data_IF_284839818925
#
_entry.id   IF_284839818925
#
_cell.length_a   1.000
_cell.length_b   1.000
_cell.length_c   1.000
_cell.angle_alpha   90.00
_cell.angle_beta   90.00
_cell.angle_gamma   90.00
#
_symmetry.space_group_name_H-M   'P 1'
#
loop_
_entity.id
_entity.type
_entity.pdbx_description
1 polymer ?
#
# COMPACT_ATOMS: atom_id res chain seq x y z
N UNK A 1 -15.73 -2.19 26.03
CA UNK A 1 -16.14 -0.89 25.05
C UNK A 1 -14.21 -0.76 24.72
N UNK A 2 -13.95 -1.01 22.99
CA UNK A 2 -12.82 -0.72 22.28
C UNK A 2 -12.82 0.54 22.16
N UNK A 3 -12.08 1.35 22.41
CA UNK A 3 -11.79 2.88 22.05
C UNK A 3 -12.25 2.92 20.99
N UNK A 4 -12.84 3.73 20.23
CA UNK A 4 -13.09 4.15 19.27
C UNK A 4 -11.32 4.34 18.14
N UNK A 5 -11.47 3.55 16.66
CA UNK A 5 -9.99 3.64 16.46
C UNK A 5 -9.87 5.03 15.89
N UNK A 6 -8.75 5.60 16.10
CA UNK A 6 -8.45 7.06 15.82
C UNK A 6 -7.67 7.21 13.90
N UNK A 7 -8.50 7.31 13.52
CA UNK A 7 -7.88 7.09 11.98
C UNK A 7 -6.88 7.94 11.47
N UNK A 8 -6.59 8.85 12.15
CA UNK A 8 -5.65 10.36 11.56
C UNK A 8 -4.30 9.36 12.05
N UNK A 9 -4.99 8.99 13.18
CA UNK A 9 -3.32 8.62 14.07
C UNK A 9 -2.67 7.54 13.29
N UNK A 10 -3.29 6.41 12.75
CA UNK A 10 -3.53 5.00 12.24
C UNK A 10 -2.60 5.36 11.07
N UNK A 11 -3.62 6.26 10.13
CA UNK A 11 -2.94 6.48 8.63
C UNK A 11 -1.59 7.16 9.02
N UNK A 12 -1.24 8.17 10.29
CA UNK A 12 -0.09 9.21 10.25
C UNK A 12 1.28 7.86 10.76
N UNK A 13 0.41 6.75 11.60
CA UNK A 13 1.86 6.02 12.23
C UNK A 13 2.42 4.89 10.92
N UNK A 14 0.92 4.49 10.35
CA UNK A 14 1.62 3.86 9.15
C UNK A 14 2.68 4.95 8.16
N UNK A 15 2.15 5.91 7.76
CA UNK A 15 2.78 6.98 6.60
C UNK A 15 4.55 6.76 7.28
N UNK A 16 4.51 7.43 8.52
CA UNK A 16 5.91 7.19 9.24
C UNK A 16 6.66 6.09 9.30
N UNK A 17 6.22 4.94 9.56
CA UNK A 17 7.26 3.82 9.43
C UNK A 17 7.85 3.56 8.30
N UNK A 18 8.76 3.41 8.70
CA UNK A 18 9.70 2.89 7.77
C UNK A 18 9.58 1.64 7.34
N UNK A 19 8.94 1.12 6.08
CA UNK A 19 8.16 0.37 5.51
C UNK A 19 8.95 0.00 3.61
N UNK A 20 10.31 -0.30 3.09
CA UNK A 20 10.40 -0.99 1.74
C UNK A 20 10.50 -2.15 1.74
N UNK A 21 10.31 -2.51 0.27
CA UNK A 21 10.36 -3.66 0.11
C UNK A 21 11.85 -4.44 0.66
N UNK A 22 11.34 -5.74 1.66
CA UNK A 22 12.23 -6.30 2.37
C UNK A 22 12.30 -6.11 3.71
N UNK A 23 11.85 -4.64 3.96
CA UNK A 23 12.33 -4.19 5.40
C UNK A 23 10.83 -3.65 5.95
N UNK A 24 9.75 -3.94 6.15
CA UNK A 24 7.88 -4.10 6.13
C UNK A 24 8.40 -4.11 8.16
N UNK A 25 9.22 -4.13 8.65
CA UNK A 25 9.05 -4.70 10.16
C UNK A 25 8.16 -3.46 10.89
N UNK A 26 8.25 -2.23 10.91
CA UNK A 26 7.70 -1.40 11.67
C UNK A 26 6.09 -1.55 11.21
N UNK A 27 6.06 -1.27 9.66
CA UNK A 27 4.17 -1.61 9.44
C UNK A 27 3.79 -2.26 10.05
N UNK A 28 4.18 -3.63 9.87
CA UNK A 28 3.75 -4.99 10.63
C UNK A 28 3.68 -4.42 12.23
N UNK A 29 4.15 -4.32 12.83
CA UNK A 29 4.45 -3.54 13.91
C UNK A 29 3.19 -2.76 14.71
N UNK A 30 2.59 -1.84 13.63
CA UNK A 30 1.66 -0.93 13.89
C UNK A 30 0.31 -1.92 13.12
N UNK A 31 0.54 -2.67 12.90
CA UNK A 31 -0.59 -3.41 12.12
C UNK A 31 -0.99 -4.29 13.37
N UNK A 32 0.10 -5.43 13.70
CA UNK A 32 -0.40 -5.93 15.35
C UNK A 32 -0.63 -5.18 16.37
N UNK A 33 -0.56 -3.68 16.35
CA UNK A 33 -0.11 -2.66 17.68
C UNK A 33 -2.17 -2.66 17.98
N UNK A 34 -2.65 -2.23 16.28
CA UNK A 34 -4.23 -1.62 16.28
C UNK A 34 -4.98 -3.06 15.49
N UNK A 35 -4.12 -4.19 15.80
CA UNK A 35 -5.17 -5.31 15.45
C UNK A 35 -6.27 -5.31 16.92
N UNK A 36 -7.27 -5.98 16.29
CA UNK A 36 -8.50 -6.39 17.70
C UNK A 36 -7.82 -7.51 18.54
N UNK A 37 -8.13 -7.27 20.03
CA UNK A 37 -7.65 -7.82 20.66
C UNK A 37 -8.07 -9.71 20.22
N UNK A 38 -8.76 -10.04 19.85
CA UNK A 38 -9.56 -11.29 19.56
C UNK A 38 -9.08 -11.90 18.05
N UNK A 39 -8.59 -11.19 17.61
CA UNK A 39 -7.69 -11.89 16.12
C UNK A 39 -6.19 -12.26 16.31
N UNK A 40 -6.59 -13.75 15.70
CA UNK A 40 -5.14 -14.49 15.63
C UNK A 40 -3.95 -13.82 14.68
N UNK A 41 -2.72 -14.10 15.36
CA UNK A 41 -1.52 -13.27 14.60
C UNK A 41 -0.29 -14.32 14.14
N UNK A 42 -0.40 -14.12 12.88
CA UNK A 42 1.17 -15.45 12.03
C UNK A 42 1.82 -14.32 11.13
N UNK A 43 2.41 -14.93 10.20
CA UNK A 43 3.74 -14.41 9.52
C UNK A 43 3.94 -15.19 8.79
N UNK A 44 4.47 -14.81 7.71
CA UNK A 44 4.91 -16.07 5.87
C UNK A 44 6.58 -15.80 6.48
N UNK A 45 7.13 -16.46 5.49
CA UNK A 45 8.73 -16.60 5.42
C UNK A 45 9.43 -15.39 4.52
N UNK A 46 8.50 -14.21 4.00
CA UNK A 46 8.77 -13.45 3.17
C UNK A 46 8.61 -11.91 3.97
N UNK A 47 7.61 -12.09 5.38
CA UNK A 47 7.43 -11.14 6.32
C UNK A 47 6.22 -10.39 6.35
N UNK A 48 5.22 -11.47 5.48
CA UNK A 48 3.79 -10.85 5.47
C UNK A 48 3.12 -11.40 7.09
N UNK A 49 2.06 -10.75 7.17
CA UNK A 49 1.54 -10.70 8.52
C UNK A 49 0.05 -11.10 8.04
N UNK A 50 -0.59 -11.72 8.79
CA UNK A 50 -1.85 -12.29 8.84
C UNK A 50 -2.72 -12.17 10.67
N UNK A 51 -3.91 -11.30 10.17
CA UNK A 51 -4.79 -10.96 10.91
C UNK A 51 -5.85 -11.62 10.87
N UNK A 52 -6.41 -12.66 11.47
CA UNK A 52 -7.48 -14.24 11.54
C UNK A 52 -8.52 -13.80 12.35
N UNK A 53 -9.63 -13.22 11.69
CA UNK A 53 -10.83 -13.29 13.00
C UNK A 53 -12.03 -14.31 12.26
N UNK A 54 -12.25 -15.12 13.25
CA UNK A 54 -13.10 -16.39 12.48
C UNK A 54 -14.46 -16.03 13.74
N UNK A 55 -15.23 -15.76 12.20
CA UNK A 55 -16.88 -15.69 12.74
C UNK A 55 -17.53 -16.79 13.34
N UNK A 56 -18.57 -17.06 12.60
CA UNK A 56 -19.78 -18.12 13.13
C UNK A 56 -19.28 -19.42 12.33
N UNK A 57 -18.26 -19.55 11.51
CA UNK A 57 -17.75 -20.79 11.02
C UNK A 57 -16.70 -20.26 10.14
N UNK A 58 -16.04 -21.85 9.79
CA UNK A 58 -14.10 -21.82 9.76
C UNK A 58 -14.06 -21.17 7.87
N UNK A 59 -15.22 -21.59 7.03
CA UNK A 59 -15.67 -21.66 5.39
C UNK A 59 -16.89 -21.04 5.39
N UNK A 60 -16.67 -20.23 4.38
CA UNK A 60 -15.66 -19.62 3.66
C UNK A 60 -14.54 -18.57 3.96
N UNK A 61 -13.68 -18.84 3.76
CA UNK A 61 -12.22 -17.98 3.84
C UNK A 61 -12.02 -16.71 3.01
N UNK A 62 -11.85 -15.42 3.43
CA UNK A 62 -12.28 -14.14 2.65
C UNK A 62 -10.40 -13.81 3.00
N UNK A 63 -10.04 -13.42 2.40
CA UNK A 63 -8.57 -12.76 2.05
C UNK A 63 -8.98 -11.41 1.90
N UNK A 64 -8.39 -10.48 2.66
CA UNK A 64 -8.26 -8.90 2.41
C UNK A 64 -6.62 -8.99 2.53
N UNK A 65 -6.01 -8.20 1.23
CA UNK A 65 -4.90 -8.39 1.29
C UNK A 65 -4.59 -6.93 0.54
N UNK A 66 -3.57 -6.42 1.17
CA UNK A 66 -3.18 -5.42 0.93
C UNK A 66 -1.08 -5.26 1.18
N UNK A 67 -0.39 -4.03 0.24
CA UNK A 67 0.96 -4.27 0.49
C UNK A 67 1.34 -3.50 1.65
N UNK A 68 2.50 -3.84 2.26
CA UNK A 68 3.26 -3.33 3.43
C UNK A 68 4.56 -2.48 2.65
N UNK A 69 5.42 -3.02 1.92
CA UNK A 69 6.17 -2.39 1.24
C UNK A 69 5.58 -0.99 0.40
N UNK A 70 6.64 0.06 0.87
CA UNK A 70 6.70 1.21 0.09
C UNK A 70 7.44 1.47 -1.25
N UNK A 71 7.81 2.27 -2.22
CA UNK A 71 9.03 2.64 -2.84
C UNK A 71 10.06 3.17 -2.31
N UNK A 72 11.31 2.36 -2.55
CA UNK A 72 12.24 3.55 -1.94
C UNK A 72 13.64 3.64 -2.53
N UNK A 73 14.75 2.95 -1.92
CA UNK A 73 16.25 2.92 -2.55
C UNK A 73 17.26 2.31 -1.96
N UNK A 74 18.31 1.62 -2.36
CA UNK A 74 19.17 0.72 -1.76
C UNK A 74 20.32 1.30 -1.93
N UNK A 75 21.61 1.58 -1.26
CA UNK A 75 22.38 1.91 -1.35
C UNK A 75 23.19 0.78 -2.03
N UNK A 76 23.96 1.31 -3.43
CA UNK A 76 24.86 0.45 -4.09
C UNK A 76 26.10 1.03 -3.34
N UNK A 77 27.01 1.43 -3.49
CA UNK A 77 28.31 2.70 -3.28
C UNK A 77 28.60 3.62 -1.89
N UNK A 78 29.18 3.33 -1.33
CA UNK A 78 30.11 4.61 -1.02
C UNK A 78 30.99 5.00 -1.17
N UNK A 79 30.99 6.59 -1.73
CA UNK A 79 32.10 7.06 -2.56
C UNK A 79 33.18 6.82 -1.49
N UNK A 80 34.45 7.61 -1.85
CA UNK A 80 35.69 7.51 -1.34
C UNK A 80 35.31 9.27 -0.50
N UNK A 81 34.77 10.14 -0.91
CA UNK A 81 34.06 11.80 -0.28
C UNK A 81 33.04 11.39 0.54
N UNK A 82 32.64 10.00 0.83
CA UNK A 82 31.43 9.82 1.65
C UNK A 82 29.93 10.11 1.28
N UNK A 83 29.67 10.43 -0.17
CA UNK A 83 28.23 10.02 -0.90
C UNK A 83 27.97 8.85 -0.91
N UNK A 84 26.64 8.55 -1.22
CA UNK A 84 26.16 7.15 -1.44
C UNK A 84 25.54 7.30 -2.88
N UNK A 85 25.73 6.30 -3.48
CA UNK A 85 25.24 5.97 -4.51
C UNK A 85 23.99 4.97 -4.25
N UNK A 86 23.06 4.97 -5.07
CA UNK A 86 22.16 4.70 -4.71
C UNK A 86 21.25 3.73 -6.40
N UNK A 87 20.17 2.74 -5.86
CA UNK A 87 19.25 2.26 -7.35
C UNK A 87 17.67 2.47 -6.45
N UNK A 88 17.34 2.76 -7.33
CA UNK A 88 15.28 2.72 -7.42
C UNK A 88 15.26 1.29 -6.88
N UNK A 89 14.49 1.31 -5.45
CA UNK A 89 13.39 -0.50 -5.38
C UNK A 89 12.07 0.45 -5.61
N UNK A 90 11.62 -0.06 -6.78
CA UNK A 90 9.96 0.26 -6.97
C UNK A 90 9.73 1.11 -8.44
N UNK A 91 8.41 1.56 -9.02
CA UNK A 91 8.93 2.50 -9.51
C UNK A 91 8.58 4.09 -9.22
N UNK A 92 9.51 5.00 -10.18
CA UNK A 92 9.79 6.33 -9.40
C UNK A 92 9.88 6.88 -10.92
N UNK A 93 9.06 8.20 -10.44
CA UNK A 93 9.36 9.70 -11.51
C UNK A 93 11.11 9.65 -11.41
N UNK A 94 11.78 9.97 -11.56
CA UNK A 94 13.06 10.12 -11.47
C UNK A 94 13.20 11.70 -11.82
N UNK A 95 12.02 12.61 -12.08
CA UNK A 95 12.53 13.96 -11.94
C UNK A 95 11.79 14.43 -10.71
N UNK A 96 11.34 13.96 -9.86
CA UNK A 96 10.88 14.13 -8.67
C UNK A 96 11.85 13.63 -7.31
N UNK A 97 12.81 13.10 -7.86
CA UNK A 97 14.23 13.01 -6.62
C UNK A 97 14.98 14.05 -6.23
N UNK A 98 15.52 14.99 -7.31
CA UNK A 98 16.55 16.30 -6.11
C UNK A 98 15.78 16.64 -5.32
N UNK A 99 16.42 16.79 -4.43
CA UNK A 99 15.67 17.57 -2.96
C UNK A 99 15.18 16.83 -1.84
N UNK A 100 15.08 15.28 -2.40
CA UNK A 100 14.07 14.54 -1.73
C UNK A 100 15.27 14.31 -0.32
N UNK A 101 14.39 14.34 0.86
CA UNK A 101 14.97 14.45 1.96
C UNK A 101 14.88 12.65 2.00
N UNK A 102 15.45 11.87 2.76
CA UNK A 102 15.58 10.59 2.95
C UNK A 102 16.31 9.82 4.02
N UNK A 103 15.44 8.62 4.94
CA UNK A 103 16.33 8.33 6.08
C UNK A 103 16.70 6.96 5.17
N UNK A 104 18.37 6.93 5.44
CA UNK A 104 19.15 5.54 5.40
C UNK A 104 19.45 4.79 6.52
N UNK A 105 18.86 3.62 6.66
CA UNK A 105 18.96 2.66 7.63
C UNK A 105 19.98 1.82 7.50
N UNK A 106 20.96 2.54 8.52
CA UNK A 106 22.05 2.24 9.31
C UNK A 106 22.22 0.98 10.37
N UNK A 107 22.70 0.67 10.02
CA UNK A 107 23.33 -0.70 11.49
C UNK A 107 23.29 -0.21 12.76
N UNK A 108 23.70 1.37 12.85
CA UNK A 108 23.60 2.62 13.89
C UNK A 108 22.67 2.95 14.56
N UNK A 109 21.65 3.07 13.65
CA UNK A 109 20.55 3.56 13.76
C UNK A 109 20.16 4.16 12.04
N UNK A 110 18.87 5.08 11.96
CA UNK A 110 18.22 6.13 10.76
C UNK A 110 18.98 7.33 10.78
N UNK A 111 20.11 7.47 9.21
CA UNK A 111 20.54 8.47 9.10
C UNK A 111 19.83 9.32 7.73
N UNK A 112 19.78 10.70 8.18
CA UNK A 112 18.93 11.75 7.76
C UNK A 112 20.14 11.89 6.29
N UNK A 113 19.72 12.23 5.32
CA UNK A 113 20.07 12.69 3.82
C UNK A 113 19.10 13.07 3.15
N UNK A 114 20.05 13.79 1.81
CA UNK A 114 19.19 14.64 0.77
C UNK A 114 19.43 14.05 -0.70
N UNK A 115 18.89 13.75 -1.60
CA UNK A 115 19.11 13.49 -2.90
C UNK A 115 19.32 14.66 -3.62
N UNK A 116 20.93 14.28 -3.96
CA UNK A 116 21.24 15.72 -4.87
C UNK A 116 21.78 15.29 -6.19
N UNK A 117 21.92 16.17 -7.30
CA UNK A 117 22.72 16.09 -8.63
C UNK A 117 23.50 17.14 -8.48
N UNK A 118 24.15 16.86 -9.76
CA UNK A 118 25.08 18.31 -10.28
C UNK A 118 24.21 19.53 -10.55
N UNK A 119 24.85 20.68 -10.12
CA UNK A 119 23.78 21.91 -10.05
C UNK A 119 23.96 21.99 -11.62
N UNK A 120 22.87 22.29 -12.03
CA UNK A 120 22.29 22.74 -13.99
C UNK A 120 23.26 24.03 -14.57
N UNK A 121 23.76 25.05 -13.59
CA UNK A 121 24.88 25.77 -14.29
C UNK A 121 26.21 25.33 -14.30
N UNK A 122 26.73 23.72 -14.07
CA UNK A 122 28.15 23.23 -14.05
C UNK A 122 27.70 22.28 -15.49
N UNK A 123 26.58 21.84 -15.78
CA UNK A 123 26.46 21.21 -16.67
C UNK A 123 26.53 22.47 -18.34
N UNK A 124 27.03 20.87 -19.32
CA UNK A 124 26.83 21.21 -20.71
C UNK A 124 25.45 21.39 -21.14
N UNK A 125 25.10 22.32 -21.84
CA UNK A 125 23.65 22.84 -22.45
C UNK A 125 23.09 21.51 -23.23
N UNK A 126 24.06 20.52 -23.37
CA UNK A 126 23.99 19.36 -24.10
C UNK A 126 23.28 18.10 -22.73
N UNK A 127 23.64 18.31 -21.69
CA UNK A 127 23.62 17.77 -20.50
C UNK A 127 22.06 17.80 -19.64
N UNK A 128 21.76 19.64 -19.67
CA UNK A 128 20.91 20.01 -19.08
C UNK A 128 19.72 19.57 -19.86
N UNK A 129 19.66 19.07 -21.02
CA UNK A 129 18.33 19.12 -21.77
C UNK A 129 18.09 17.46 -21.61
N UNK A 130 19.44 16.38 -20.88
CA UNK A 130 19.08 15.33 -20.80
C UNK A 130 18.48 14.76 -20.02
N UNK A 131 17.12 13.87 -19.77
CA UNK A 131 16.27 13.73 -19.02
C UNK A 131 17.27 12.91 -17.56
N UNK A 132 16.51 13.62 -16.01
CA UNK A 132 17.53 13.17 -14.90
C UNK A 132 17.14 11.67 -14.98
N UNK A 133 18.42 10.85 -14.76
CA UNK A 133 18.32 9.88 -14.45
C UNK A 133 18.74 9.21 -12.52
N UNK A 134 18.38 8.34 -12.26
CA UNK A 134 18.89 8.33 -10.83
C UNK A 134 20.41 7.79 -10.29
N UNK A 135 21.21 6.99 -11.60
CA UNK A 135 22.15 6.96 -11.79
C UNK A 135 22.85 8.22 -11.68
N UNK A 136 22.52 9.32 -12.00
CA UNK A 136 23.48 10.84 -12.01
C UNK A 136 23.09 11.59 -10.91
N UNK A 137 22.35 11.10 -9.77
CA UNK A 137 22.45 11.50 -8.49
C UNK A 137 23.06 11.03 -7.46
N UNK A 138 23.07 11.02 -6.14
CA UNK A 138 23.81 10.25 -5.11
C UNK A 138 22.67 10.87 -3.68
N UNK A 139 23.11 10.56 -2.77
CA UNK A 139 22.43 10.68 -1.57
C UNK A 139 23.44 11.15 -0.76
N UNK A 140 23.53 12.47 -0.01
CA UNK A 140 24.41 13.46 0.65
C UNK A 140 23.79 12.85 2.30
N UNK A 141 24.55 12.87 3.28
CA UNK A 141 24.69 12.28 4.19
C UNK A 141 25.66 13.00 5.03
N UNK A 142 26.11 14.20 4.97
CA UNK A 142 27.11 14.97 5.29
C UNK A 142 28.51 14.74 5.89
N UNK A 143 28.27 13.19 5.12
CA UNK A 143 30.09 12.79 5.52
C UNK A 143 30.92 13.34 4.80
N UNK A 144 32.12 13.01 5.19
CA UNK A 144 33.19 13.62 4.43
C UNK A 144 34.47 12.38 4.31
N UNK A 145 34.01 11.52 4.52
CA UNK A 145 34.96 10.14 4.11
C UNK A 145 33.70 9.06 3.70
N UNK A 146 34.56 8.07 3.25
CA UNK A 146 33.82 6.68 2.87
C UNK A 146 34.04 5.93 4.67
N UNK A 147 35.54 5.89 5.29
CA UNK A 147 35.58 5.31 6.36
C UNK A 147 34.66 5.55 7.35
N UNK A 148 34.21 6.87 7.75
CA UNK A 148 33.23 7.52 8.69
C UNK A 148 32.12 7.46 8.19
N UNK A 149 31.24 7.11 7.13
CA UNK A 149 29.71 6.44 6.86
C UNK A 149 30.06 4.96 7.28
N UNK A 150 30.62 4.08 7.21
CA UNK A 150 30.80 2.79 6.99
C UNK A 150 31.24 2.53 8.85
N UNK A 151 32.21 3.71 9.74
CA UNK A 151 32.63 3.01 10.66
C UNK A 151 32.03 4.04 11.56
N UNK A 152 31.55 4.60 11.57
CA UNK A 152 30.63 6.06 12.56
C UNK A 152 29.54 5.94 12.38
N UNK A 153 28.47 5.67 11.17
CA UNK A 153 27.37 5.41 11.03
C UNK A 153 26.72 4.10 10.53
N UNK A 154 27.37 3.29 9.95
CA UNK A 154 27.02 1.81 9.90
C UNK A 154 26.76 1.32 9.10
N UNK A 155 26.76 2.51 7.90
CA UNK A 155 25.87 2.63 5.97
C UNK A 155 27.16 1.75 4.76
N UNK A 156 26.16 1.23 4.49
CA UNK A 156 26.83 -0.41 3.58
C UNK A 156 26.46 -0.24 2.19
N UNK A 157 27.06 -0.83 1.12
CA UNK A 157 26.04 -1.54 0.00
C UNK A 157 25.18 -2.86 0.82
N UNK A 158 23.56 -1.98 -0.09
CA UNK A 158 22.49 -3.23 0.56
C UNK A 158 21.49 -2.55 1.90
N UNK A 159 22.09 -1.85 2.34
CA UNK A 159 21.02 -0.21 3.23
C UNK A 159 20.06 0.07 2.52
N UNK A 160 19.06 -0.01 3.18
CA UNK A 160 17.57 0.29 2.60
C UNK A 160 17.17 1.94 2.91
N UNK A 161 16.62 2.39 1.73
CA UNK A 161 16.29 4.00 2.00
C UNK A 161 14.81 4.15 1.57
N UNK A 162 14.54 5.13 2.45
CA UNK A 162 13.10 5.87 2.74
C UNK A 162 13.09 7.09 2.52
N UNK A 163 11.92 7.55 1.60
CA UNK A 163 11.42 8.88 1.73
C UNK A 163 11.51 9.36 3.21
N UNK A 164 11.30 10.46 3.58
CA UNK A 164 11.56 11.25 4.87
C UNK A 164 10.80 12.17 4.36
N UNK A 165 9.29 12.17 4.11
CA UNK A 165 8.12 12.70 4.66
C UNK A 165 6.95 12.28 5.76
N UNK A 166 7.36 13.00 6.83
CA UNK A 166 6.34 12.91 7.83
C UNK A 166 4.75 13.15 7.69
N UNK A 167 4.32 12.62 8.41
CA UNK A 167 2.58 12.98 7.92
C UNK A 167 2.23 14.16 8.67
N UNK A 168 1.44 14.96 7.96
CA UNK A 168 0.86 16.31 8.82
C UNK A 168 -1.05 16.22 8.43
N UNK A 169 -1.54 16.64 9.18
CA UNK A 169 -2.92 17.27 9.08
C UNK A 169 -2.94 18.44 8.12
N UNK A 170 -3.43 18.35 6.92
CA UNK A 170 -3.93 19.58 6.17
C UNK A 170 -5.03 20.13 6.69
N UNK A 171 -5.35 21.40 6.03
CA UNK A 171 -6.18 22.21 6.86
C UNK A 171 -7.90 22.36 6.95
N UNK A 172 -8.05 21.07 5.73
CA UNK A 172 -9.37 20.43 5.69
C UNK A 172 -8.72 19.19 6.95
N UNK A 173 -9.42 18.92 8.07
CA UNK A 173 -8.96 18.07 9.55
C UNK A 173 -9.29 16.59 8.99
N UNK A 174 -10.14 16.43 7.75
CA UNK A 174 -10.26 14.71 7.37
C UNK A 174 -8.99 14.44 6.60
N UNK A 175 -8.07 15.53 5.93
CA UNK A 175 -7.00 15.20 4.75
C UNK A 175 -5.64 15.37 5.82
N UNK A 176 -5.42 13.77 5.06
CA UNK A 176 -3.49 13.71 5.70
C UNK A 176 -2.51 13.26 4.66
N UNK A 177 -1.79 14.38 4.40
CA UNK A 177 -0.31 14.08 3.49
C UNK A 177 0.32 13.45 4.16
N UNK A 178 0.93 12.40 3.74
CA UNK A 178 2.83 11.93 3.66
C UNK A 178 3.27 10.97 3.22
N UNK A 179 3.61 10.23 3.31
CA UNK A 179 4.60 9.42 2.47
C UNK A 179 3.82 8.23 2.18
N UNK A 180 3.92 7.25 1.20
CA UNK A 180 3.90 6.18 1.24
C UNK A 180 1.99 5.95 1.48
N UNK A 181 1.19 6.39 0.84
CA UNK A 181 0.08 6.82 0.85
C UNK A 181 -0.46 5.51 -0.18
N UNK A 182 -0.17 5.06 -1.14
CA UNK A 182 0.34 4.00 -1.54
C UNK A 182 1.24 3.22 -0.99
N UNK A 183 1.44 1.82 -0.38
CA UNK A 183 -0.45 1.61 0.02
C UNK A 183 -0.38 1.36 1.48
N UNK A 184 -0.17 2.35 2.09
CA UNK A 184 -0.51 2.33 3.79
C UNK A 184 -1.99 2.85 3.64
N UNK A 185 -2.57 3.16 2.74
CA UNK A 185 -3.99 3.24 2.74
C UNK A 185 -5.19 1.55 2.76
N UNK A 186 -4.63 0.83 2.25
CA UNK A 186 -4.86 -0.42 2.08
C UNK A 186 -4.79 -1.00 3.53
N UNK A 187 -3.24 -0.90 3.96
CA UNK A 187 -3.04 -1.46 5.05
C UNK A 187 -4.06 -0.72 6.27
N UNK A 188 -4.29 0.22 5.94
CA UNK A 188 -5.04 1.08 7.13
C UNK A 188 -6.74 0.53 6.83
N UNK A 189 -7.01 0.04 5.62
CA UNK A 189 -8.55 -1.03 5.20
C UNK A 189 -7.92 -2.25 6.09
N UNK A 190 -7.24 -3.27 5.92
CA UNK A 190 -7.06 -4.17 7.21
C UNK A 190 -7.63 -3.97 8.51
N UNK A 191 -7.26 -3.01 9.30
CA UNK A 191 -7.78 -2.73 10.74
C UNK A 191 -9.04 -1.68 10.43
N UNK A 192 -9.46 -1.53 9.68
CA UNK A 192 -10.62 -0.60 9.56
C UNK A 192 -11.96 -2.11 9.47
N UNK A 193 -11.07 -3.10 8.60
CA UNK A 193 -12.40 -4.19 7.95
C UNK A 193 -12.89 -5.26 9.43
N UNK A 194 -11.65 -5.23 10.48
CA UNK A 194 -11.69 -6.04 11.61
C UNK A 194 -12.05 -5.10 12.71
N UNK A 195 -12.15 -4.08 12.71
CA UNK A 195 -12.46 -3.20 13.61
C UNK A 195 -14.27 -2.94 13.37
N UNK A 196 -14.77 -3.06 14.48
CA UNK A 196 -15.55 -3.48 14.70
C UNK A 196 -16.98 -4.29 13.61
N UNK A 197 -16.08 -5.49 13.59
CA UNK A 197 -16.95 -6.45 12.38
C UNK A 197 -17.99 -6.97 13.37
N UNK A 198 -18.12 -7.53 14.43
CA UNK A 198 -19.37 -8.49 14.90
C UNK A 198 -19.55 -9.54 14.74
N UNK A 199 -20.78 -10.40 14.72
CA UNK A 199 -20.54 -11.49 14.11
C UNK A 199 -21.12 -11.73 11.94
N UNK A 200 -19.87 -12.78 11.65
CA UNK A 200 -20.38 -12.95 10.69
C UNK A 200 -20.32 -14.28 10.43
N UNK A 201 -20.79 -14.93 9.09
CA UNK A 201 -20.53 -15.85 8.53
C UNK A 201 -19.57 -16.77 8.31
N UNK A 202 -17.97 -15.89 8.36
CA UNK A 202 -16.97 -17.05 7.79
C UNK A 202 -15.77 -16.37 8.33
N UNK A 203 -14.47 -16.92 8.04
CA UNK A 203 -13.70 -16.63 8.34
C UNK A 203 -12.58 -15.27 7.28
N UNK A 204 -12.04 -14.38 8.05
CA UNK A 204 -11.75 -13.11 7.42
C UNK A 204 -10.21 -13.16 7.77
N UNK A 205 -9.70 -12.95 6.64
CA UNK A 205 -7.71 -12.62 7.17
C UNK A 205 -7.63 -11.64 6.14
N UNK A 206 -7.19 -11.06 7.32
CA UNK A 206 -6.16 -9.88 6.71
C UNK A 206 -4.96 -9.51 6.86
N UNK A 207 -4.20 -9.87 5.03
CA UNK A 207 -2.87 -9.90 5.39
C UNK A 207 -2.13 -8.95 4.95
N UNK A 208 -1.29 -8.13 6.02
CA UNK A 208 -0.34 -7.26 5.07
C UNK A 208 1.01 -7.87 4.02
N UNK A 209 0.52 -8.14 2.86
CA UNK A 209 1.16 -8.72 2.48
C UNK A 209 3.01 -7.99 2.01
N UNK A 210 3.73 -8.09 1.58
CA UNK A 210 5.31 -8.04 1.48
C UNK A 210 6.19 -7.98 0.07
N UNK A 211 6.64 -6.68 -0.40
CA UNK A 211 7.08 -7.01 -1.72
C UNK A 211 6.42 -6.95 -2.77
N UNK A 212 5.19 -6.19 -2.85
CA UNK A 212 4.12 -5.60 -4.13
C UNK A 212 5.66 -5.15 -5.22
N UNK A 213 5.47 -3.88 -4.98
CA UNK A 213 6.85 -2.74 -5.63
C UNK A 213 8.22 -3.60 -6.54
N UNK A 214 7.99 -4.91 -6.02
CA UNK A 214 9.82 -5.51 -6.74
C UNK A 214 9.13 -6.61 -7.37
N UNK A 215 7.48 -7.08 -7.30
CA UNK A 215 7.00 -8.10 -8.40
C UNK A 215 5.73 -8.67 -7.27
N UNK A 216 5.04 -8.01 -6.67
CA UNK A 216 3.61 -8.80 -5.95
C UNK A 216 4.34 -9.97 -5.39
N UNK A 217 5.36 -10.14 -4.79
CA UNK A 217 5.62 -11.46 -3.97
C UNK A 217 5.63 -12.23 -2.92
N UNK A 218 5.11 -11.20 -2.25
CA UNK A 218 3.85 -11.58 -0.42
C UNK A 218 2.71 -12.27 -1.39
N UNK A 219 1.77 -11.59 -2.14
CA UNK A 219 0.87 -11.82 -2.65
C UNK A 219 0.41 -13.34 -3.08
N UNK A 220 1.75 -13.94 -3.55
CA UNK A 220 1.68 -15.35 -4.21
C UNK A 220 1.76 -16.86 -2.73
N UNK A 221 2.37 -15.64 -1.65
CA UNK A 221 2.49 -16.56 -0.46
C UNK A 221 1.63 -16.52 0.21
N UNK A 222 0.20 -15.17 0.11
CA UNK A 222 -0.76 -14.89 1.16
C UNK A 222 -1.70 -16.25 0.27
N UNK A 223 -1.94 -16.18 -0.92
CA UNK A 223 -2.35 -17.11 -1.70
C UNK A 223 -2.78 -19.09 -0.82
N UNK A 224 -1.46 -18.74 -0.73
CA UNK A 224 -0.63 -20.49 -0.49
C UNK A 224 -1.37 -20.54 0.74
N UNK A 225 -0.39 -19.66 2.02
CA UNK A 225 -1.02 -19.92 2.98
C UNK A 225 -2.78 -19.52 3.64
N UNK A 226 -3.53 -19.03 3.29
CA UNK A 226 -4.39 -18.95 3.28
C UNK A 226 -5.42 -19.51 2.55
N UNK A 227 -5.12 -19.99 1.29
CA UNK A 227 -5.97 -20.86 0.42
C UNK A 227 -7.79 -20.49 0.35
N UNK A 228 -7.44 -19.04 0.26
CA UNK A 228 -9.07 -18.41 0.39
C UNK A 228 -9.98 -18.83 -0.89
N UNK A 229 -11.33 -18.45 -0.36
CA UNK A 229 -12.04 -18.49 -1.03
C UNK A 229 -12.92 -17.66 -2.30
N UNK A 230 -12.71 -16.41 -1.20
CA UNK A 230 -12.55 -15.15 -2.28
C UNK A 230 -11.63 -13.92 -1.57
N UNK A 231 -10.80 -13.46 -2.80
CA UNK A 231 -10.01 -12.28 -2.14
C UNK A 231 -10.60 -11.05 -2.13
N UNK A 232 -10.41 -9.95 -1.60
CA UNK A 232 -10.21 -8.60 -2.12
C UNK A 232 -9.11 -7.75 -1.81
N UNK A 233 -8.39 -7.16 -2.64
CA UNK A 233 -7.34 -6.42 -2.82
C UNK A 233 -7.16 -5.01 -2.40
N UNK A 234 -6.89 -4.62 -1.44
CA UNK A 234 -6.97 -3.10 -1.25
C UNK A 234 -5.94 -1.94 -1.02
N UNK A 235 -6.46 -1.47 -2.14
CA UNK A 235 -5.48 -0.36 -2.65
C UNK A 235 -5.20 1.17 -2.23
N UNK A 236 -4.20 1.47 -2.51
CA UNK A 236 -4.40 3.35 -2.61
C UNK A 236 -4.32 3.65 -4.53
N UNK A 237 -5.48 4.16 -4.59
CA UNK A 237 -6.13 4.35 -6.03
C UNK A 237 -6.05 5.31 -6.54
N UNK A 238 -5.04 6.49 -7.20
CA UNK A 238 -4.78 7.63 -7.86
C UNK A 238 -6.53 7.96 -8.21
N UNK A 239 -6.02 9.06 -7.69
CA UNK A 239 -7.01 10.41 -7.76
C UNK A 239 -6.95 11.15 -8.65
N UNK A 240 -8.25 11.31 -10.00
CA UNK A 240 -7.72 12.15 -10.95
C UNK A 240 -8.46 13.85 -10.64
N UNK A 241 -8.67 14.15 -9.35
CA UNK A 241 -9.24 15.25 -8.96
C UNK A 241 -8.19 16.61 -8.96
N UNK A 242 -6.88 16.60 -10.06
CA UNK A 242 -5.97 17.19 -9.38
C UNK A 242 -5.80 18.22 -10.93
N UNK A 243 -5.19 19.66 -10.73
CA UNK A 243 -5.20 20.69 -12.39
C UNK A 243 -4.33 19.69 -13.13
N UNK A 244 -5.04 19.41 -14.19
CA UNK A 244 -4.39 18.99 -15.73
C UNK A 244 -4.24 17.37 -15.93
N UNK A 245 -5.19 16.81 -15.16
CA UNK A 245 -5.60 15.48 -14.96
C UNK A 245 -7.09 15.27 -15.74
N UNK A 246 -6.91 14.82 -16.49
CA UNK A 246 -8.34 14.01 -17.79
C UNK A 246 -9.19 13.41 -16.51
N UNK A 247 -10.35 13.71 -16.52
CA UNK A 247 -11.26 12.73 -15.56
C UNK A 247 -11.83 11.83 -16.41
N UNK A 248 -11.76 11.60 -17.43
CA UNK A 248 -11.92 10.37 -18.38
C UNK A 248 -10.77 9.32 -18.15
N UNK A 249 -9.74 9.77 -17.81
CA UNK A 249 -8.85 8.89 -17.86
C UNK A 249 -8.14 8.41 -16.02
N UNK A 250 -8.62 9.53 -15.28
CA UNK A 250 -9.10 8.86 -13.72
C UNK A 250 -10.02 9.20 -13.14
N UNK A 251 -11.32 9.22 -13.59
CA UNK A 251 -12.33 9.33 -12.71
C UNK A 251 -12.45 9.73 -11.35
N UNK A 252 -11.80 9.05 -10.36
CA UNK A 252 -11.55 8.90 -8.83
C UNK A 252 -11.30 10.54 -8.43
N UNK A 253 -11.70 10.75 -7.49
CA UNK A 253 -12.17 12.02 -6.68
C UNK A 253 -11.91 12.12 -4.70
N UNK A 254 -10.99 12.15 -3.99
CA UNK A 254 -11.18 12.22 -2.74
C UNK A 254 -12.15 12.90 -1.74
N UNK A 255 -12.58 12.30 -0.51
CA UNK A 255 -13.80 12.36 -0.49
C UNK A 255 -15.41 12.15 -0.89
N UNK A 256 -15.09 11.44 -1.94
CA UNK A 256 -16.33 10.51 -2.62
C UNK A 256 -16.70 9.12 -2.61
N UNK A 257 -16.07 8.78 -1.36
CA UNK A 257 -16.14 7.43 -0.94
C UNK A 257 -15.06 6.50 -1.63
N UNK A 258 -14.93 5.07 -1.03
CA UNK A 258 -14.19 4.04 -1.49
C UNK A 258 -14.31 3.60 -3.38
N UNK A 259 -13.46 2.84 -4.09
CA UNK A 259 -13.36 2.74 -5.22
C UNK A 259 -13.93 1.78 -5.25
N UNK A 260 -14.10 1.21 -6.56
CA UNK A 260 -14.14 -0.46 -6.63
C UNK A 260 -13.53 -0.66 -7.93
N UNK A 261 -12.67 -1.41 -8.35
CA UNK A 261 -12.27 -1.41 -9.69
C UNK A 261 -12.74 -2.58 -10.89
N UNK A 262 -13.07 -2.43 -11.55
CA UNK A 262 -14.02 -3.00 -12.66
C UNK A 262 -13.05 -3.91 -13.66
N UNK A 263 -11.88 -3.02 -14.04
CA UNK A 263 -10.61 -3.36 -14.62
C UNK A 263 -9.26 -3.11 -14.54
N UNK A 264 -8.12 -3.60 -14.46
CA UNK A 264 -6.86 -3.10 -14.29
C UNK A 264 -6.07 -3.95 -15.15
N UNK A 265 -4.81 -3.87 -15.13
CA UNK A 265 -3.61 -4.22 -16.04
C UNK A 265 -3.13 -5.63 -15.98
N UNK A 266 -3.71 -6.42 -15.09
CA UNK A 266 -3.46 -7.37 -14.35
C UNK A 266 -4.78 -8.39 -14.09
N UNK A 267 -5.74 -7.98 -13.78
CA UNK A 267 -7.16 -8.75 -13.70
C UNK A 267 -8.41 -7.74 -13.81
N UNK A 268 -9.58 -9.10 -14.58
CA UNK A 268 -10.43 -8.47 -14.81
C UNK A 268 -10.90 -9.07 -13.66
N UNK A 269 -12.35 -8.40 -12.32
CA UNK A 269 -12.55 -8.65 -11.27
C UNK A 269 -13.82 -10.26 -11.81
N UNK A 270 -13.72 -11.42 -10.84
CA UNK A 270 -15.27 -12.09 -11.00
C UNK A 270 -16.51 -10.91 -10.94
N UNK A 271 -17.80 -11.11 -12.29
CA UNK A 271 -18.53 -10.38 -12.20
C UNK A 271 -19.32 -10.86 -10.94
N UNK A 272 -20.10 -11.99 -10.62
CA UNK A 272 -20.50 -12.32 -9.50
C UNK A 272 -20.74 -11.17 -8.29
N UNK A 273 -19.29 -11.15 -8.46
CA UNK A 273 -18.23 -10.71 -6.39
C UNK A 273 -17.95 -9.01 -7.03
N UNK A 274 -18.23 -8.71 -7.83
CA UNK A 274 -18.71 -6.89 -8.56
C UNK A 274 -20.21 -6.81 -8.36
N UNK A 275 -20.50 -7.75 -8.78
CA UNK A 275 -22.31 -7.04 -8.83
C UNK A 275 -22.92 -7.45 -7.03
N UNK A 276 -21.92 -8.72 -6.91
CA UNK A 276 -22.48 -8.65 -5.21
C UNK A 276 -21.87 -7.63 -4.50
N UNK A 277 -20.63 -6.51 -4.84
CA UNK A 277 -20.37 -5.60 -3.64
C UNK A 277 -21.14 -4.03 -4.12
N UNK A 278 -21.27 -4.41 -5.69
CA UNK A 278 -22.23 -3.31 -5.84
C UNK A 278 -23.58 -3.19 -5.45
N UNK A 279 -24.35 -3.81 -5.37
CA UNK A 279 -25.20 -4.40 -5.13
C UNK A 279 -25.16 -4.10 -2.96
N UNK A 280 -24.84 -4.68 -2.47
CA UNK A 280 -24.55 -4.72 -0.99
C UNK A 280 -24.03 -2.77 -0.56
N UNK A 281 -23.30 -2.00 -1.45
CA UNK A 281 -23.28 -1.17 -1.73
C UNK A 281 -24.60 -0.19 -1.31
N UNK A 282 -25.23 -0.65 -2.32
CA UNK A 282 -26.85 0.37 -3.13
C UNK A 282 -27.53 -0.44 -1.84
N UNK A 283 -27.72 -1.34 -1.32
CA UNK A 283 -28.88 -2.16 -0.52
C UNK A 283 -28.34 -1.09 0.99
N UNK A 284 -26.97 -0.61 1.29
CA UNK A 284 -26.47 0.19 2.64
C UNK A 284 -26.43 1.54 2.66
N UNK A 285 -26.67 2.09 1.54
CA UNK A 285 -26.45 3.16 0.70
C UNK A 285 -25.19 3.82 1.11
N UNK A 286 -23.84 2.72 0.38
CA UNK A 286 -22.49 2.89 1.01
C UNK A 286 -22.43 3.82 -0.43
N UNK A 287 -21.73 4.96 -0.43
CA UNK A 287 -21.14 5.25 -1.44
C UNK A 287 -19.85 4.83 -1.99
N UNK A 288 -19.98 4.72 -3.60
CA UNK A 288 -18.27 4.31 -4.56
C UNK A 288 -18.33 4.87 -5.39
N UNK A 289 -16.91 4.86 -5.85
CA UNK A 289 -16.60 5.55 -7.08
C UNK A 289 -16.47 3.70 -7.89
N UNK A 290 -17.16 3.36 -9.02
CA UNK A 290 -17.10 2.54 -9.94
C UNK A 290 -15.79 2.66 -11.29
N UNK A 291 -14.70 2.20 -11.39
CA UNK A 291 -13.74 2.76 -12.13
C UNK A 291 -12.49 2.07 -13.17
N UNK A 292 -12.50 1.84 -14.32
CA UNK A 292 -11.10 1.49 -14.50
C UNK A 292 -10.04 1.62 -13.38
N UNK A 293 -8.61 1.33 -13.48
CA UNK A 293 -7.54 1.38 -13.23
C UNK A 293 -6.44 1.09 -14.32
N UNK A 294 -5.13 1.66 -13.91
CA UNK A 294 -4.00 1.26 -14.85
C UNK A 294 -3.29 0.84 -13.78
N UNK A 295 -2.12 0.08 -14.15
CA UNK A 295 -1.27 -1.00 -13.56
C UNK A 295 -1.58 -2.15 -13.10
N UNK A 296 -0.76 -2.89 -12.53
CA UNK A 296 -1.41 -4.02 -11.46
C UNK A 296 -1.02 -4.20 -10.34
N UNK A 297 -1.61 -4.96 -9.81
CA UNK A 297 -1.50 -5.01 -8.10
C UNK A 297 -1.33 -6.50 -7.61
N UNK A 298 -1.89 -6.85 -6.69
CA UNK A 298 -1.80 -7.75 -5.98
C UNK A 298 -2.43 -9.32 -6.22
N UNK A 299 -3.67 -8.00 -6.77
CA UNK A 299 -4.78 -8.85 -7.37
C UNK A 299 -4.63 -10.08 -8.27
N UNK A 300 -3.50 -9.76 -9.71
CA UNK A 300 -2.98 -10.17 -10.54
C UNK A 300 -2.48 -11.47 -10.48
N UNK A 301 -1.83 -11.32 -9.26
CA UNK A 301 -1.21 -12.97 -8.49
C UNK A 301 -1.93 -13.73 -8.06
N UNK A 302 -2.65 -13.44 -6.67
CA UNK A 302 -4.16 -14.24 -5.90
C UNK A 302 -5.19 -14.74 -6.72
N UNK A 303 -5.43 -13.76 -7.97
CA UNK A 303 -6.87 -14.79 -8.41
C UNK A 303 -6.34 -15.44 -9.33
N UNK A 304 -5.32 -15.84 -10.01
CA UNK A 304 -4.29 -16.91 -11.02
C UNK A 304 -4.46 -18.03 -10.08
N UNK A 305 -4.30 -18.01 -8.80
CA UNK A 305 -3.80 -18.95 -7.57
C UNK A 305 -4.14 -20.45 -7.58
N UNK A 306 -3.89 -21.13 -7.19
CA UNK A 306 -4.21 -22.26 -6.97
C UNK A 306 -5.56 -22.92 -8.38
N UNK A 307 -6.90 -23.16 -8.10
CA UNK A 307 -7.96 -23.45 -9.14
C UNK A 307 -8.38 -21.59 -9.52
N UNK A 308 -8.28 -20.87 -9.55
CA UNK A 308 -8.67 -19.17 -9.51
C UNK A 308 -9.29 -19.05 -8.44
N UNK A 309 -9.11 -18.35 -7.90
CA UNK A 309 -9.49 -17.10 -6.86
C UNK A 309 -10.64 -16.07 -6.92
N UNK A 310 -11.80 -16.24 -7.09
CA UNK A 310 -12.78 -14.86 -7.64
C UNK A 310 -12.00 -13.69 -6.36
N UNK A 311 -11.77 -12.50 -7.24
CA UNK A 311 -11.11 -11.58 -6.75
C UNK A 311 -11.72 -10.11 -7.48
N UNK A 312 -11.63 -9.14 -6.43
CA UNK A 312 -11.85 -7.90 -6.49
C UNK A 312 -11.02 -6.70 -5.85
N UNK A 313 -11.06 -5.97 -6.93
CA UNK A 313 -9.68 -4.61 -5.79
C UNK A 313 -10.69 -3.60 -5.51
N UNK A 314 -10.48 -3.43 -4.46
CA UNK A 314 -10.93 -2.03 -3.62
C UNK A 314 -9.92 -1.08 -3.31
N UNK A 315 -10.55 0.54 -2.87
CA UNK A 315 -9.17 0.52 -2.58
C UNK A 315 -10.05 2.35 -1.78
N UNK A 316 -9.13 3.15 -1.46
CA UNK A 316 -9.41 4.51 -1.49
C UNK A 316 -8.89 5.38 -2.49
N UNK A 317 -9.47 6.39 -2.70
CA UNK A 317 -8.42 7.50 -3.57
C UNK A 317 -7.81 8.14 -2.84
N UNK A 318 -6.53 8.43 -3.43
CA UNK A 318 -5.31 8.84 -3.02
C UNK A 318 -4.24 9.68 -4.24
N UNK A 319 -4.05 10.92 -3.62
CA UNK A 319 -3.34 11.95 -4.35
C UNK A 319 -2.01 11.59 -4.72
N UNK A 320 -1.27 11.72 -5.26
CA UNK A 320 0.14 11.47 -5.42
C UNK A 320 0.85 10.26 -5.39
N UNK A 321 0.48 9.40 -5.55
CA UNK A 321 0.88 7.90 -5.34
C UNK A 321 1.97 7.77 -6.16
N UNK A 322 2.99 7.14 -6.00
CA UNK A 322 4.29 6.99 -6.33
C UNK A 322 5.53 8.22 -6.17
N UNK A 323 5.36 9.18 -5.31
CA UNK A 323 5.45 10.59 -4.93
C UNK A 323 5.93 10.53 -3.68
N UNK A 324 6.63 11.73 -3.19
CA UNK A 324 7.32 12.16 -2.03
C UNK A 324 5.82 12.06 -0.80
N UNK A 325 5.27 12.59 -1.17
CA UNK A 325 4.34 12.62 -0.39
C UNK A 325 2.56 12.62 -1.31
N UNK A 326 1.93 11.60 -0.67
CA UNK A 326 0.53 11.50 -0.98
C UNK A 326 -0.58 12.15 -0.02
N UNK A 327 -1.40 11.87 -0.65
CA UNK A 327 -3.04 12.88 -0.14
C UNK A 327 -4.20 11.36 0.21
N UNK A 328 -4.43 11.27 1.41
CA UNK A 328 -5.57 10.42 1.48
C UNK A 328 -6.26 11.07 2.17
N UNK A 329 -8.05 11.14 2.26
CA UNK A 329 -9.26 11.13 3.18
C UNK A 329 -9.83 10.23 3.81
N UNK A 330 -9.33 10.55 5.08
CA UNK A 330 -9.68 9.62 6.78
C UNK A 330 -11.51 9.17 6.58
N UNK A 331 -12.19 9.83 5.55
CA UNK A 331 -13.68 9.97 5.50
C UNK A 331 -13.71 8.49 4.63
N UNK A 332 -13.09 8.57 3.47
CA UNK A 332 -13.02 7.45 2.66
C UNK A 332 -12.62 6.01 2.78
N UNK A 333 -11.40 6.26 4.03
CA UNK A 333 -10.91 5.11 4.76
C UNK A 333 -11.84 4.59 5.65
N UNK A 334 -13.18 5.59 6.17
CA UNK A 334 -14.43 5.20 6.93
C UNK A 334 -14.71 4.20 5.88
N UNK A 335 -16.12 4.96 5.30
CA UNK A 335 -16.54 4.39 4.04
C UNK A 335 -16.23 2.85 3.79
N UNK A 336 -14.80 3.10 3.34
CA UNK A 336 -14.36 1.91 2.86
C UNK A 336 -14.46 0.84 3.98
N UNK A 337 -13.96 1.16 5.22
CA UNK A 337 -14.05 -0.28 5.98
C UNK A 337 -15.33 -0.39 6.76
N UNK A 338 -16.79 0.38 6.28
CA UNK A 338 -17.89 0.28 6.42
C UNK A 338 -18.03 -1.15 5.44
N UNK A 339 -17.61 -0.37 3.80
CA UNK A 339 -18.14 -1.35 2.54
C UNK A 339 -17.63 -2.67 2.77
N UNK A 340 -16.34 -2.53 3.53
CA UNK A 340 -15.46 -3.69 3.78
C UNK A 340 -16.91 -4.98 5.24
N UNK A 341 -16.50 -4.14 6.12
CA UNK A 341 -17.45 -5.16 7.18
C UNK A 341 -18.97 -5.72 6.74
N UNK A 342 -19.71 -4.61 5.44
CA UNK A 342 -20.97 -5.10 5.10
C UNK A 342 -20.59 -6.24 3.91
N UNK A 343 -19.56 -6.24 3.33
CA UNK A 343 -19.27 -7.57 2.38
C UNK A 343 -19.01 -9.05 3.32
N UNK A 344 -18.40 -8.57 4.53
CA UNK A 344 -17.75 -9.60 5.42
C UNK A 344 -19.09 -10.15 6.37
N UNK A 345 -20.28 -9.52 6.28
CA UNK A 345 -21.14 -9.96 7.20
C UNK A 345 -22.30 -10.87 6.21
N UNK A 346 -22.02 -10.37 5.01
CA UNK A 346 -23.27 -11.14 4.15
C UNK A 346 -22.30 -12.75 3.08
N UNK A 347 -20.78 -12.26 3.19
CA UNK A 347 -20.20 -13.71 2.57
C UNK A 347 -20.80 -15.29 3.30
N UNK A 348 -21.80 -15.25 3.21
CA UNK A 348 -21.69 -17.11 3.91
C UNK A 348 -22.02 -17.97 2.51
N UNK A 349 -21.48 -19.31 2.80
CA UNK A 349 -21.40 -20.24 2.42
C UNK A 349 -21.94 -20.07 0.88
N UNK A 350 -23.44 -19.98 0.65
CA UNK A 350 -24.21 -20.04 -0.13
C UNK A 350 -23.80 -18.64 -1.63
N UNK A 351 -23.47 -17.37 -0.93
CA UNK A 351 -22.99 -16.59 -1.65
C UNK A 351 -21.96 -16.93 -2.65
N UNK A 352 -21.03 -17.30 -1.42
CA UNK A 352 -19.83 -17.74 -2.17
C UNK A 352 -19.66 -18.76 -3.39
N UNK A 353 -20.87 -20.37 -2.76
CA UNK A 353 -21.12 -20.31 -3.72
C UNK A 353 -21.82 -20.01 -5.17
N UNK A 354 -22.49 -19.35 -4.82
CA UNK A 354 -23.44 -18.45 -5.87
C UNK A 354 -22.24 -17.71 -6.90
N UNK A 355 -21.40 -16.98 -6.27
CA UNK A 355 -19.79 -15.91 -7.13
C UNK A 355 -19.41 -16.77 -7.56
N UNK A 356 -19.08 -18.08 -7.22
CA UNK A 356 -18.09 -19.04 -8.06
C UNK A 356 -18.91 -20.00 -8.97
N UNK A 357 -20.27 -20.31 -9.29
CA UNK A 357 -21.29 -20.79 -9.86
C UNK A 357 -20.74 -20.24 -11.22
N UNK A 358 -20.67 -20.77 -12.56
CA UNK A 358 -20.37 -20.67 -13.97
C UNK A 358 -22.27 -20.84 -14.76
N UNK A 359 -23.35 -21.69 -13.87
CA UNK A 359 -24.75 -21.99 -14.51
C UNK A 359 -25.42 -20.32 -14.73
N UNK A 360 -25.49 -20.46 -15.67
CA UNK A 360 -26.19 -19.18 -16.09
C UNK A 360 -27.92 -19.77 -15.66
N UNK A 361 -28.07 -20.13 -13.86
CA UNK A 361 -29.42 -20.30 -13.31
C UNK A 361 -29.89 -19.14 -12.46
#
# INVERSE_FOLDING_TARGET
>A
MTAALNRMELLAELADAFGVSSDESEVRQVLVRYAPPNVQVDFDNLGGIYLTDTGSSKSPVILLAAHMDEIGFMVTHVTETGFLRFRCIGRWRENTLPGLEVLVRGRKGDVWGVIGTVPPHLLSEADAQKPLRAQDMFIDIGASSRASVVRELGIRPGDLVVPNARSRVLSNSSLIAGKASDNRAGCALLIEALTGLGEHPNTVVSAGTAQEEVGRRGAGASAVKTNPDIAFVLEGILAGDQPGIDRELAPTALGKGPVLVFFDDSMIPNRRLLDFAIDTCEAEGIPYQLVPARGGNDAGIIHVHNLGIPCLVLGVPARYIHANTGILDANDVELAGRMLRSFMRRLDAKTVEWIKAFSRS
#
